data_IF_148447561160
#
_entry.id   IF_148447561160
#
_cell.length_a   1.000
_cell.length_b   1.000
_cell.length_c   1.000
_cell.angle_alpha   90.00
_cell.angle_beta   90.00
_cell.angle_gamma   90.00
#
_symmetry.space_group_name_H-M   'P 1'
#
loop_
_entity.id
_entity.type
_entity.pdbx_description
1 polymer ?
#
# COMPACT_ATOMS: atom_id res chain seq x y z
N UNK A 1 75.57 -4.21 7.60
CA UNK A 1 75.31 -4.79 9.45
C UNK A 1 73.87 -3.71 9.95
N UNK A 2 72.77 -4.31 10.60
CA UNK A 2 71.90 -3.48 11.27
C UNK A 2 70.86 -2.39 10.14
N UNK A 3 69.71 -2.88 9.80
CA UNK A 3 69.15 -3.41 10.47
C UNK A 3 68.16 -2.20 11.18
N UNK A 4 67.20 -1.24 10.01
CA UNK A 4 65.78 -1.23 10.73
C UNK A 4 64.36 -1.58 10.24
N UNK A 5 64.21 -1.95 11.31
CA UNK A 5 62.70 -2.87 11.55
C UNK A 5 61.39 -1.61 11.18
N UNK A 6 61.32 -2.03 10.56
CA UNK A 6 59.59 -1.20 9.92
C UNK A 6 58.74 -2.28 9.79
N UNK A 7 57.62 -1.81 10.58
CA UNK A 7 56.28 -2.93 10.98
C UNK A 7 55.59 -3.04 9.25
N UNK A 8 55.30 -4.57 8.89
CA UNK A 8 53.78 -4.47 8.53
C UNK A 8 52.79 -3.56 8.34
N UNK A 9 52.22 -2.76 7.88
CA UNK A 9 50.98 -2.27 9.01
C UNK A 9 50.23 -2.68 7.52
N UNK A 10 49.51 -3.55 8.26
CA UNK A 10 48.35 -4.41 7.23
C UNK A 10 47.25 -3.61 7.03
N UNK A 11 47.32 -3.16 5.78
CA UNK A 11 46.06 -2.33 5.53
C UNK A 11 44.36 -2.78 5.31
N UNK A 12 44.04 -3.14 6.55
CA UNK A 12 42.54 -3.79 6.43
C UNK A 12 41.50 -3.23 5.50
N UNK A 13 41.31 -3.04 4.31
CA UNK A 13 40.67 -2.27 3.62
C UNK A 13 38.89 -2.69 3.96
N UNK A 14 38.44 -2.36 4.89
CA UNK A 14 36.83 -2.88 5.38
C UNK A 14 36.09 -2.13 4.27
N UNK A 15 35.46 -3.06 3.91
CA UNK A 15 34.52 -3.38 2.78
C UNK A 15 33.20 -2.69 3.74
N UNK A 16 32.83 -1.93 3.88
CA UNK A 16 31.66 -1.80 4.40
C UNK A 16 30.96 -2.07 3.17
N UNK A 17 30.35 -3.06 3.21
CA UNK A 17 28.99 -3.40 2.84
C UNK A 17 27.82 -2.69 3.62
N UNK A 18 27.34 -1.46 3.20
CA UNK A 18 25.78 -1.59 3.79
C UNK A 18 25.14 -2.05 2.61
N UNK A 19 24.66 -3.32 3.55
CA UNK A 19 23.16 -3.56 3.46
C UNK A 19 22.44 -3.23 3.35
N UNK A 20 22.06 -1.99 2.18
CA UNK A 20 20.80 -1.84 2.61
C UNK A 20 19.84 -2.86 2.58
N UNK A 21 19.07 -3.25 3.77
CA UNK A 21 17.40 -4.38 3.82
C UNK A 21 17.46 -3.34 3.22
N UNK A 22 16.38 -3.86 1.87
CA UNK A 22 14.78 -3.86 0.89
C UNK A 22 14.00 -4.29 2.08
N UNK A 23 13.53 -3.08 2.57
CA UNK A 23 12.45 -3.14 3.57
C UNK A 23 11.25 -4.21 2.77
N UNK A 24 10.96 -5.47 2.94
CA UNK A 24 10.33 -5.91 2.03
C UNK A 24 8.65 -5.27 2.06
N UNK A 25 8.30 -4.55 1.42
CA UNK A 25 6.71 -4.14 1.37
C UNK A 25 5.69 -5.01 1.77
N UNK A 26 5.06 -5.41 2.50
CA UNK A 26 3.47 -6.01 2.96
C UNK A 26 2.16 -5.73 2.68
N UNK A 27 2.17 -6.24 1.47
CA UNK A 27 0.51 -6.06 0.75
C UNK A 27 -0.41 -6.24 1.65
N UNK A 28 -1.22 -5.40 1.90
CA UNK A 28 -2.53 -5.65 2.83
C UNK A 28 -3.97 -5.17 1.53
N UNK A 29 -3.99 -5.01 0.65
CA UNK A 29 -5.08 -4.91 -0.11
C UNK A 29 -4.28 -4.81 -1.64
N UNK A 30 -5.07 -5.66 -2.62
CA UNK A 30 -5.18 -5.21 -4.04
C UNK A 30 -6.37 -5.11 -4.34
N UNK A 31 -6.70 -4.04 -5.50
CA UNK A 31 -7.86 -3.73 -6.28
C UNK A 31 -7.90 -4.14 -7.51
N UNK A 32 -8.96 -4.57 -8.43
CA UNK A 32 -9.34 -4.45 -9.93
C UNK A 32 -10.06 -3.18 -10.33
N UNK A 33 -10.50 -3.33 -11.59
CA UNK A 33 -11.91 -2.87 -12.11
C UNK A 33 -12.68 -3.14 -11.49
N UNK A 34 -13.14 -4.16 -11.37
CA UNK A 34 -14.46 -4.67 -10.66
C UNK A 34 -14.75 -4.50 -9.20
N UNK A 35 -14.04 -4.33 -8.88
CA UNK A 35 -13.82 -4.55 -7.14
C UNK A 35 -13.34 -3.47 -6.33
N UNK A 36 -13.00 -2.37 -6.43
CA UNK A 36 -12.31 -0.94 -5.97
C UNK A 36 -13.14 -1.05 -4.68
N UNK A 37 -14.11 -0.72 -4.16
CA UNK A 37 -15.00 -0.95 -2.86
C UNK A 37 -16.11 -1.75 -2.42
N UNK A 38 -17.08 -1.39 -3.11
CA UNK A 38 -18.63 -1.96 -2.97
C UNK A 38 -18.22 -3.55 -2.96
N UNK A 39 -17.33 -4.44 -4.05
CA UNK A 39 -17.00 -5.69 -4.60
C UNK A 39 -16.25 -6.11 -3.96
N UNK A 40 -15.34 -5.36 -3.05
CA UNK A 40 -14.14 -5.84 -3.03
C UNK A 40 -14.15 -6.59 -1.70
N UNK A 41 -13.89 -7.85 -1.81
CA UNK A 41 -14.05 -8.82 -0.76
C UNK A 41 -12.48 -8.47 0.20
N UNK A 42 -12.83 -9.24 1.65
CA UNK A 42 -11.93 -8.90 2.79
C UNK A 42 -12.40 -10.24 3.64
N UNK A 43 -10.89 -10.47 4.33
CA UNK A 43 -10.60 -11.45 5.30
C UNK A 43 -9.44 -11.81 5.10
N UNK A 44 -9.44 -13.25 6.63
CA UNK A 44 -7.74 -13.52 7.20
C UNK A 44 -6.89 -14.01 5.99
N UNK A 45 -5.98 -13.64 6.13
CA UNK A 45 -5.00 -14.66 5.04
C UNK A 45 -4.48 -13.39 4.28
N UNK A 46 -2.75 -13.86 3.67
CA UNK A 46 -2.45 -13.23 3.15
C UNK A 46 -2.77 -12.46 1.71
N UNK A 47 -2.36 -11.79 1.18
CA UNK A 47 -2.90 -10.91 -0.11
C UNK A 47 -1.51 -11.66 -0.84
N UNK A 48 -1.95 -12.26 -1.91
CA UNK A 48 -1.03 -12.27 -3.39
C UNK A 48 -1.42 -11.24 -4.51
N UNK A 49 -0.37 -10.39 -4.89
CA UNK A 49 -0.70 -8.76 -5.58
C UNK A 49 -0.99 -9.35 -6.98
N UNK A 50 -0.81 -10.72 -7.32
CA UNK A 50 -1.04 -11.47 -8.85
C UNK A 50 -2.36 -12.03 -8.37
N UNK A 51 -3.30 -12.16 -7.00
CA UNK A 51 -4.01 -12.72 -7.41
C UNK A 51 -5.32 -11.97 -7.47
N UNK A 52 -7.13 -12.83 -6.86
CA UNK A 52 -7.59 -11.86 -7.03
C UNK A 52 -7.92 -10.71 -6.08
N UNK A 53 -8.74 -9.63 -6.44
CA UNK A 53 -9.11 -8.25 -5.69
C UNK A 53 -9.25 -8.72 -4.44
N UNK A 54 -8.98 -8.32 -3.43
CA UNK A 54 -9.00 -8.18 -1.66
C UNK A 54 -8.12 -7.61 -0.56
N UNK A 55 -8.84 -7.24 0.19
CA UNK A 55 -7.94 -6.50 1.45
C UNK A 55 -8.55 -8.14 2.57
N UNK A 56 -6.89 -7.83 3.31
CA UNK A 56 -6.31 -8.80 4.27
C UNK A 56 -6.88 -8.36 5.92
N UNK A 57 -7.98 -8.87 6.64
CA UNK A 57 -7.88 -8.45 7.69
C UNK A 57 -6.55 -8.89 8.89
N UNK A 58 -6.22 -9.50 8.60
CA UNK A 58 -4.82 -10.24 9.39
C UNK A 58 -3.87 -8.81 9.82
N UNK A 59 -4.15 -7.49 9.48
CA UNK A 59 -3.26 -6.58 9.85
C UNK A 59 -4.49 -5.59 10.28
N UNK A 60 -5.52 -5.83 10.98
CA UNK A 60 -6.67 -5.09 11.33
C UNK A 60 -6.29 -4.14 12.67
N UNK A 61 -5.22 -4.83 13.65
CA UNK A 61 -4.62 -4.13 14.56
C UNK A 61 -3.07 -3.76 14.48
N UNK A 62 -2.69 -3.47 13.31
CA UNK A 62 -1.07 -3.30 13.10
C UNK A 62 -1.12 -1.46 13.38
N UNK A 63 -0.29 -0.90 13.55
CA UNK A 63 0.15 0.34 13.68
C UNK A 63 1.12 0.81 12.70
N UNK A 64 0.72 1.64 11.89
CA UNK A 64 1.45 2.24 10.90
C UNK A 64 0.69 3.85 10.34
N UNK A 65 2.01 4.05 10.47
CA UNK A 65 1.78 5.60 10.14
C UNK A 65 2.52 6.32 8.15
N UNK A 66 2.84 4.95 7.96
CA UNK A 66 2.83 5.05 6.40
C UNK A 66 2.46 4.26 5.79
N UNK A 67 1.97 4.45 4.20
CA UNK A 67 1.60 3.06 3.39
C UNK A 67 2.37 3.58 2.13
N UNK A 68 2.51 2.64 1.54
CA UNK A 68 2.93 2.61 -0.07
C UNK A 68 1.82 1.82 -0.82
N UNK A 69 1.57 3.09 -2.36
CA UNK A 69 0.49 2.31 -3.33
C UNK A 69 1.51 2.17 -4.52
N UNK A 70 0.97 0.54 -5.40
CA UNK A 70 1.27 0.93 -6.96
C UNK A 70 -0.24 0.93 -7.78
N UNK A 71 0.18 1.42 -8.90
CA UNK A 71 -1.07 1.54 -9.67
C UNK A 71 -0.63 0.95 -10.95
N UNK A 72 -1.02 0.23 -11.61
CA UNK A 72 -0.86 -0.72 -12.64
C UNK A 72 -2.00 -0.01 -13.57
N UNK A 73 -1.84 -0.05 -15.34
CA UNK A 73 -2.52 -0.16 -15.85
C UNK A 73 -2.72 -1.15 -16.56
N UNK A 74 -1.54 -2.09 -17.21
CA UNK A 74 -1.39 -3.58 -17.79
C UNK A 74 -1.07 -4.36 -16.82
N UNK A 75 -1.49 -4.49 -15.32
CA UNK A 75 -1.48 -5.24 -14.70
C UNK A 75 -0.06 -6.18 -14.10
N UNK A 76 1.03 -4.93 -15.02
CA UNK A 76 2.54 -5.60 -14.80
C UNK A 76 3.40 -4.26 -14.83
N UNK A 77 3.75 -3.43 -15.27
CA UNK A 77 4.45 -2.23 -15.25
C UNK A 77 3.55 -1.11 -13.97
N UNK A 78 4.22 -1.00 -13.17
CA UNK A 78 4.06 0.33 -12.08
C UNK A 78 3.27 1.57 -13.06
N UNK A 79 2.44 1.90 -13.30
CA UNK A 79 1.94 3.20 -14.17
C UNK A 79 2.58 4.41 -13.40
N UNK A 80 1.89 4.22 -12.06
CA UNK A 80 2.79 5.11 -10.73
C UNK A 80 2.74 4.71 -9.48
N UNK A 81 3.19 5.14 -8.55
CA UNK A 81 3.32 4.98 -6.86
C UNK A 81 2.78 6.37 -5.97
N UNK A 82 2.42 5.85 -5.03
CA UNK A 82 2.19 7.23 -3.99
C UNK A 82 2.70 6.43 -2.68
N UNK A 83 3.40 7.36 -1.97
CA UNK A 83 3.88 7.03 -0.35
C UNK A 83 2.55 7.42 -0.04
N UNK A 84 2.22 7.11 1.23
CA UNK A 84 1.08 8.18 1.80
C UNK A 84 1.70 7.92 3.45
N UNK A 85 1.83 9.02 3.73
CA UNK A 85 2.15 9.57 5.55
C UNK A 85 1.18 10.37 6.04
N UNK A 86 0.81 9.53 6.86
CA UNK A 86 -0.46 9.95 7.94
C UNK A 86 0.60 10.65 9.27
N UNK A 87 -0.22 11.51 9.32
CA UNK A 87 -0.01 12.64 10.84
C UNK A 87 0.15 11.79 11.92
N UNK A 88 -1.17 10.95 12.15
CA UNK A 88 -1.10 10.04 13.30
C UNK A 88 -0.35 8.45 12.60
N UNK A 89 -0.49 7.82 14.16
CA UNK A 89 -0.15 6.44 13.87
C UNK A 89 -1.15 6.06 14.51
N UNK A 90 -2.07 4.87 13.74
CA UNK A 90 -3.43 4.24 14.24
C UNK A 90 -2.99 2.98 13.76
N UNK A 91 -3.53 1.70 14.17
CA UNK A 91 -3.69 0.55 13.40
C UNK A 91 -4.69 0.51 12.27
N UNK A 92 -5.01 0.05 11.23
CA UNK A 92 -5.64 0.07 10.10
C UNK A 92 -7.37 -0.31 10.66
N UNK A 93 -8.39 -0.51 11.33
CA UNK A 93 -9.32 -0.94 12.04
C UNK A 93 -9.59 0.47 12.70
N UNK A 94 -8.70 1.38 12.83
CA UNK A 94 -9.30 2.75 13.81
C UNK A 94 -8.65 3.73 12.59
N UNK A 95 -7.61 3.68 11.88
CA UNK A 95 -7.52 4.58 10.43
C UNK A 95 -8.53 4.00 9.48
N UNK A 96 -9.60 3.40 9.28
CA UNK A 96 -10.77 3.68 8.48
C UNK A 96 -11.65 3.86 9.22
N UNK A 97 -12.36 3.57 10.11
CA UNK A 97 -13.14 4.39 11.45
C UNK A 97 -13.19 5.82 11.48
N UNK A 98 -11.50 6.33 11.58
CA UNK A 98 -11.49 7.67 11.63
C UNK A 98 -12.09 8.36 10.16
N UNK A 99 -10.82 7.78 9.25
CA UNK A 99 -11.82 8.35 7.94
C UNK A 99 -12.47 8.48 7.34
N UNK A 100 -14.01 7.50 7.88
CA UNK A 100 -15.23 7.72 7.89
C UNK A 100 -16.00 8.13 8.74
N UNK A 101 -15.27 8.73 9.81
CA UNK A 101 -16.17 9.64 11.01
C UNK A 101 -15.90 11.04 10.39
N UNK A 102 -14.49 11.18 10.59
CA UNK A 102 -13.45 12.40 10.59
C UNK A 102 -12.68 13.05 9.23
N UNK A 103 -12.28 11.56 8.52
CA UNK A 103 -11.30 12.12 7.75
C UNK A 103 -9.78 11.87 8.20
N UNK A 104 -9.06 11.27 7.66
CA UNK A 104 -7.47 11.95 8.00
C UNK A 104 -6.66 12.75 7.37
N UNK A 105 -5.83 13.06 8.20
CA UNK A 105 -4.65 14.23 7.68
C UNK A 105 -3.93 13.50 6.73
N UNK A 106 -3.16 13.32 5.74
CA UNK A 106 -2.16 12.52 4.60
C UNK A 106 -1.32 13.72 3.81
N UNK A 107 -0.17 13.66 4.18
CA UNK A 107 0.87 13.92 2.53
C UNK A 107 1.39 12.72 2.27
N UNK A 108 0.97 13.01 0.54
CA UNK A 108 1.39 12.17 -0.47
C UNK A 108 2.35 12.42 -0.82
N UNK A 109 3.48 11.90 -1.31
CA UNK A 109 4.57 11.71 -2.56
C UNK A 109 4.18 10.80 -3.47
N UNK A 110 3.94 11.34 -4.42
CA UNK A 110 3.63 10.39 -5.80
C UNK A 110 4.65 10.55 -6.33
N UNK A 111 5.07 9.23 -7.21
CA UNK A 111 6.05 9.32 -7.92
C UNK A 111 5.62 8.79 -9.58
N UNK A 112 5.98 9.47 -10.37
CA UNK A 112 5.09 9.21 -11.80
C UNK A 112 6.14 9.83 -12.62
N UNK A 113 6.77 8.69 -13.66
CA UNK A 113 7.92 9.26 -15.23
C UNK A 113 8.98 9.87 -14.35
N UNK A 114 9.36 9.83 -13.01
CA UNK A 114 10.73 10.60 -12.55
C UNK A 114 10.34 11.36 -12.01
N UNK A 115 8.99 12.26 -12.28
CA UNK A 115 8.70 13.35 -11.21
C UNK A 115 8.12 12.83 -9.75
N UNK A 116 8.98 13.14 -8.96
CA UNK A 116 7.94 13.80 -7.52
C UNK A 116 7.21 14.66 -7.35
N UNK A 117 5.89 14.39 -6.86
CA UNK A 117 4.84 15.43 -6.41
C UNK A 117 4.24 15.28 -5.18
N UNK A 118 4.34 16.07 -3.95
CA UNK A 118 3.98 16.34 -3.07
C UNK A 118 2.80 16.55 -2.75
N UNK A 119 1.74 16.39 -1.83
CA UNK A 119 0.00 16.48 -2.32
C UNK A 119 0.08 16.52 -0.28
N UNK A 120 -0.88 17.59 0.05
CA UNK A 120 -0.84 17.45 1.32
C UNK A 120 -3.10 17.43 1.62
N UNK A 121 -3.60 16.71 2.25
CA UNK A 121 -5.08 16.91 2.05
C UNK A 121 -5.94 16.07 3.21
N UNK A 122 -6.89 15.62 2.79
CA UNK A 122 -7.63 14.92 3.70
C UNK A 122 -8.43 13.18 3.40
N UNK A 123 -7.89 12.35 3.59
CA UNK A 123 -8.35 11.18 2.94
C UNK A 123 -9.66 10.61 3.55
N UNK A 124 -10.89 10.16 3.09
CA UNK A 124 -11.76 9.64 4.27
C UNK A 124 -12.17 8.11 3.62
N UNK A 125 -11.91 7.56 2.90
CA UNK A 125 -12.22 6.55 1.64
C UNK A 125 -13.14 7.09 1.30
N UNK A 126 -14.15 6.49 2.04
CA UNK A 126 -16.03 7.03 1.81
C UNK A 126 -16.69 7.52 3.37
N UNK A 127 -17.50 8.62 3.08
CA UNK A 127 -18.05 9.19 4.38
C UNK A 127 -19.07 8.12 4.48
N UNK A 128 -19.52 7.40 3.80
CA UNK A 128 -20.36 6.33 3.83
C UNK A 128 -19.85 4.86 3.89
N UNK A 129 -18.63 4.80 4.38
CA UNK A 129 -18.35 3.60 4.57
C UNK A 129 -18.76 2.94 5.63
N UNK A 130 -19.56 3.39 6.30
CA UNK A 130 -20.79 2.65 7.66
C UNK A 130 -20.20 1.40 8.41
N UNK A 131 -18.83 1.55 8.60
CA UNK A 131 -18.40 0.39 9.33
C UNK A 131 -18.48 -1.06 9.20
N UNK A 132 -18.89 -1.16 7.83
CA UNK A 132 -19.84 -2.78 7.28
C UNK A 132 -18.12 -3.69 7.58
N UNK A 133 -16.77 -3.50 7.65
CA UNK A 133 -15.97 -4.69 7.27
C UNK A 133 -15.92 -4.71 9.22
N UNK A 134 -16.26 -6.14 9.37
CA UNK A 134 -16.04 -6.59 10.57
C UNK A 134 -14.42 -7.64 10.04
N UNK A 135 -13.43 -6.95 10.63
CA UNK A 135 -11.79 -7.01 10.71
C UNK A 135 -11.81 -8.30 11.58
N UNK A 136 -13.11 -8.86 12.24
CA UNK A 136 -12.34 -10.30 12.71
C UNK A 136 -13.37 -11.51 12.00
N UNK A 137 -13.60 -11.18 10.54
CA UNK A 137 -14.09 -11.98 9.83
C UNK A 137 -13.75 -11.64 8.19
N UNK A 138 -14.57 -12.75 7.34
CA UNK A 138 -14.70 -11.99 6.05
C UNK A 138 -15.54 -12.00 5.39
N UNK A 139 -16.13 -11.13 3.97
CA UNK A 139 -17.00 -10.80 3.76
C UNK A 139 -16.65 -10.06 1.99
N UNK A 140 -17.60 -9.95 1.43
CA UNK A 140 -17.85 -9.57 0.06
C UNK A 140 -18.04 -7.99 -0.31
N UNK A 141 -17.94 -7.38 0.65
CA UNK A 141 -18.47 -5.76 0.19
C UNK A 141 -17.43 -5.08 1.46
N UNK A 142 -16.21 -4.01 0.97
CA UNK A 142 -15.56 -3.92 1.51
C UNK A 142 -16.15 -2.27 2.18
N UNK A 143 -16.55 -1.47 1.57
CA UNK A 143 -17.52 -0.51 1.48
C UNK A 143 -18.85 -1.18 1.15
N UNK A 144 -19.76 0.10 2.13
CA UNK A 144 -21.44 -0.13 2.06
C UNK A 144 -21.73 1.01 0.37
N UNK A 145 -20.65 1.80 0.72
CA UNK A 145 -21.05 2.95 -0.57
C UNK A 145 -20.07 3.89 -0.95
N UNK A 146 -18.99 3.35 -2.15
CA UNK A 146 -18.19 3.63 -2.73
C UNK A 146 -16.41 3.82 -1.83
N UNK A 147 -15.52 4.41 -2.42
CA UNK A 147 -14.31 4.24 -1.64
C UNK A 147 -13.52 4.63 -2.87
N UNK A 148 -12.54 5.37 -2.37
CA UNK A 148 -11.34 5.99 -2.88
C UNK A 148 -10.06 6.15 -2.60
N UNK A 149 -8.79 4.93 -3.10
CA UNK A 149 -7.22 4.86 -2.94
C UNK A 149 -6.97 6.02 -3.49
N UNK A 150 -6.95 6.91 -3.29
CA UNK A 150 -5.91 8.37 -3.93
C UNK A 150 -5.56 9.48 -3.15
N UNK A 151 -4.82 10.39 -3.33
CA UNK A 151 -3.88 12.03 -2.83
C UNK A 151 -5.03 12.93 -3.66
N UNK A 152 -4.86 14.07 -2.71
CA UNK A 152 -5.95 15.13 -3.21
C UNK A 152 -5.97 16.18 -2.23
N UNK A 153 -6.99 17.19 -2.49
CA UNK A 153 -7.26 17.89 -0.91
C UNK A 153 -8.44 17.44 0.12
N UNK A 154 -9.65 16.94 -0.75
CA UNK A 154 -10.21 16.19 0.00
C UNK A 154 -10.77 14.91 -0.70
N UNK A 155 -10.25 13.55 -0.84
CA UNK A 155 -10.22 12.77 -1.01
C UNK A 155 -11.66 11.82 -0.46
N UNK A 156 -12.62 11.55 -0.88
CA UNK A 156 -13.76 10.74 -0.46
C UNK A 156 -14.92 10.28 -1.47
N UNK A 157 -14.97 9.16 -1.43
CA UNK A 157 -15.51 7.87 -2.39
C UNK A 157 -17.09 8.41 -2.79
N UNK A 158 -17.36 8.84 -1.42
CA UNK A 158 -18.87 8.88 -1.40
C UNK A 158 -19.26 10.65 -2.35
N UNK A 159 -19.47 11.18 -2.98
CA UNK A 159 -19.58 11.68 -3.84
C UNK A 159 -21.29 11.79 -4.95
N UNK A 160 -21.97 12.85 -5.51
CA UNK A 160 -23.04 12.69 -6.30
C UNK A 160 -22.67 12.97 -7.66
N UNK A 161 -21.00 12.86 -7.58
CA UNK A 161 -20.23 13.38 -8.83
C UNK A 161 -19.30 13.30 -9.06
N UNK A 162 -18.47 13.76 -10.12
CA UNK A 162 -16.57 13.35 -9.73
C UNK A 162 -16.08 14.28 -9.20
N UNK A 163 -15.23 13.29 -7.82
CA UNK A 163 -14.55 14.09 -7.13
C UNK A 163 -12.99 15.18 -7.97
N UNK A 164 -13.65 16.31 -7.98
CA UNK A 164 -12.76 17.51 -8.15
C UNK A 164 -11.89 17.13 -7.39
N UNK A 165 -11.28 17.20 -6.17
CA UNK A 165 -10.42 17.29 -5.27
C UNK A 165 -9.41 16.09 -5.81
N UNK A 166 -9.82 14.76 -6.32
CA UNK A 166 -8.35 13.38 -6.32
C UNK A 166 -7.99 14.05 -7.52
N UNK A 167 -6.59 13.57 -7.10
CA UNK A 167 -5.52 14.05 -8.35
C UNK A 167 -5.04 13.00 -8.87
N UNK A 168 -4.71 12.09 -7.88
CA UNK A 168 -4.12 10.35 -8.23
C UNK A 168 -4.57 9.34 -7.54
N UNK A 169 -4.68 8.60 -8.13
CA UNK A 169 -5.04 6.80 -7.53
C UNK A 169 -6.17 6.52 -8.16
N UNK A 170 -6.93 5.76 -7.53
CA UNK A 170 -7.66 4.80 -7.86
C UNK A 170 -9.19 4.50 -6.62
N UNK A 171 -10.21 4.31 -7.71
CA UNK A 171 -11.39 4.70 -6.57
C UNK A 171 -12.80 4.69 -7.56
N UNK A 172 -13.90 4.42 -6.60
CA UNK A 172 -15.48 4.16 -7.00
C UNK A 172 -15.85 5.70 -6.69
N UNK A 173 -16.68 6.12 -7.55
CA UNK A 173 -17.59 7.50 -6.75
C UNK A 173 -18.78 7.45 -7.19
N UNK A 174 -19.81 7.68 -6.52
CA UNK A 174 -21.58 7.66 -7.14
C UNK A 174 -21.92 5.90 -7.94
N UNK A 175 -23.31 6.12 -7.53
CA UNK A 175 -23.84 4.80 -7.97
C UNK A 175 -24.13 4.54 -9.35
N UNK A 176 -24.20 5.86 -10.36
CA UNK A 176 -24.45 5.18 -11.37
C UNK A 176 -23.08 4.94 -12.43
N UNK A 177 -21.96 4.38 -11.53
CA UNK A 177 -20.64 4.18 -12.50
C UNK A 177 -20.67 2.55 -13.33
N UNK A 178 -21.40 3.07 -14.68
CA UNK A 178 -21.15 2.13 -15.78
C UNK A 178 -20.59 3.07 -16.87
N UNK A 179 -19.45 3.02 -17.24
CA UNK A 179 -19.12 3.33 -17.97
C UNK A 179 -19.19 2.35 -19.64
N UNK A 180 -19.99 3.11 -20.36
CA UNK A 180 -20.91 2.50 -21.33
C UNK A 180 -20.24 1.14 -22.18
N UNK A 181 -20.91 -0.35 -21.70
CA UNK A 181 -20.54 -1.63 -21.93
C UNK A 181 -19.91 -2.37 -21.53
N UNK A 182 -19.61 -2.48 -20.38
CA UNK A 182 -18.79 -3.38 -19.84
C UNK A 182 -18.45 -3.61 -18.11
N UNK A 183 -18.94 -3.33 -17.72
CA UNK A 183 -19.04 -3.52 -15.93
C UNK A 183 -18.15 -2.77 -15.42
N UNK A 184 -17.84 -2.01 -15.17
CA UNK A 184 -15.82 -0.89 -14.71
C UNK A 184 -16.96 -0.10 -13.55
N UNK A 185 -16.12 -0.71 -12.33
CA UNK A 185 -16.60 0.18 -11.04
C UNK A 185 -15.28 0.67 -10.22
N UNK A 186 -14.50 1.10 -11.52
CA UNK A 186 -13.45 1.76 -10.68
C UNK A 186 -12.82 3.17 -11.53
N UNK A 187 -12.36 4.01 -11.28
CA UNK A 187 -11.69 5.25 -12.02
C UNK A 187 -10.28 5.60 -11.66
N UNK A 188 -9.51 6.02 -12.26
CA UNK A 188 -8.41 6.26 -12.27
C UNK A 188 -8.17 7.97 -12.39
N UNK A 189 -7.39 8.05 -11.61
CA UNK A 189 -6.77 9.44 -11.29
C UNK A 189 -5.25 10.05 -11.75
N UNK A 190 -5.08 10.30 -12.73
CA UNK A 190 -3.54 11.09 -13.16
C UNK A 190 -3.38 12.47 -13.02
N UNK A 191 -2.59 12.88 -12.04
CA UNK A 191 -2.64 14.35 -12.23
C UNK A 191 -3.47 15.23 -12.69
N UNK A 192 -4.68 15.13 -11.76
CA UNK A 192 -6.19 15.96 -11.88
C UNK A 192 -7.53 15.24 -12.98
N UNK A 193 -6.53 14.16 -13.61
CA UNK A 193 -7.26 14.20 -14.84
C UNK A 193 -7.81 12.49 -14.82
N UNK A 194 -9.01 12.32 -15.11
CA UNK A 194 -9.74 10.76 -15.17
C UNK A 194 -8.89 10.21 -16.67
N UNK A 195 -8.34 9.36 -16.60
CA UNK A 195 -7.26 8.16 -17.00
C UNK A 195 -8.52 7.38 -18.05
N UNK A 196 -8.60 8.02 -19.33
CA UNK A 196 -9.33 6.81 -20.48
C UNK A 196 -9.18 5.77 -20.25
N UNK A 197 -10.14 4.65 -20.17
CA UNK A 197 -10.33 3.52 -20.21
C UNK A 197 -10.05 2.56 -20.93
N UNK A 198 -9.84 3.50 -22.60
CA UNK A 198 -8.76 2.78 -23.62
C UNK A 198 -7.33 2.57 -23.11
N UNK A 199 -6.62 3.15 -22.32
CA UNK A 199 -5.36 3.25 -21.57
C UNK A 199 -5.16 2.35 -20.65
N UNK A 200 -6.42 1.57 -20.42
CA UNK A 200 -6.33 0.83 -19.31
C UNK A 200 -6.67 -0.33 -19.79
N UNK A 201 -5.93 -1.56 -19.61
CA UNK A 201 -6.21 -2.95 -20.24
C UNK A 201 -6.03 -3.71 -19.20
N UNK A 202 -5.66 -3.94 -17.89
CA UNK A 202 -5.51 -4.84 -16.47
C UNK A 202 -5.49 -3.77 -15.62
N UNK A 203 -6.31 -3.25 -14.77
CA UNK A 203 -6.18 -2.26 -13.49
C UNK A 203 -5.73 -2.75 -12.86
N UNK A 204 -4.60 -3.03 -12.03
CA UNK A 204 -4.27 -3.43 -10.62
C UNK A 204 -3.98 -2.09 -9.54
N UNK A 205 -4.36 -1.99 -8.34
CA UNK A 205 -3.91 -1.02 -7.19
C UNK A 205 -3.85 -1.84 -5.94
N UNK A 206 -2.46 -1.76 -5.61
CA UNK A 206 -1.52 -2.74 -4.52
C UNK A 206 -1.34 -1.42 -3.66
N UNK A 207 -2.00 -2.48 -2.36
CA UNK A 207 -1.60 -1.37 -0.98
C UNK A 207 0.02 -2.51 -0.27
N UNK A 208 0.57 -1.62 0.25
CA UNK A 208 1.16 -1.97 1.12
C UNK A 208 1.19 -1.24 2.32
N UNK A 209 1.68 -1.94 3.80
CA UNK A 209 2.05 -1.10 4.80
C UNK A 209 3.44 -1.05 4.35
N UNK A 210 3.82 0.48 4.70
CA UNK A 210 4.97 1.08 5.27
C UNK A 210 5.82 0.33 6.66
N UNK A 211 6.57 0.20 6.51
CA UNK A 211 7.51 -0.20 8.18
C UNK A 211 6.74 -0.09 8.95
N UNK A 212 6.03 -1.41 9.77
CA UNK A 212 4.95 -0.85 10.80
C UNK A 212 5.96 -0.85 12.37
N UNK A 213 5.44 0.35 13.23
CA UNK A 213 6.10 0.85 13.90
C UNK A 213 6.19 -0.10 15.25
N UNK A 214 5.20 -1.16 15.35
CA UNK A 214 4.11 -2.42 16.01
C UNK A 214 4.53 -3.37 15.07
N UNK A 215 5.60 -4.66 14.93
CA UNK A 215 4.70 -5.59 14.24
C UNK A 215 4.71 -6.86 15.73
N UNK A 216 3.43 -7.13 15.98
CA UNK A 216 3.28 -8.53 16.81
C UNK A 216 4.31 -9.24 16.79
N UNK A 217 4.81 -9.78 17.54
CA UNK A 217 5.62 -10.37 17.88
C UNK A 217 4.69 -12.40 17.83
N UNK A 218 5.62 -13.27 16.63
CA UNK A 218 4.48 -14.18 15.79
C UNK A 218 3.94 -14.76 17.36
N UNK A 219 2.63 -14.87 17.03
CA UNK A 219 1.75 -16.20 17.35
C UNK A 219 0.98 -16.54 16.24
N UNK A 220 0.86 -16.48 15.08
CA UNK A 220 0.49 -16.45 14.21
C UNK A 220 0.34 -16.23 12.37
N UNK A 221 1.28 -15.38 12.32
CA UNK A 221 1.65 -15.29 10.75
C UNK A 221 3.30 -15.03 10.84
N UNK A 222 4.05 -16.37 10.87
CA UNK A 222 5.71 -16.28 10.45
C UNK A 222 5.82 -17.31 9.02
N UNK A 223 5.79 -16.60 7.97
CA UNK A 223 5.86 -17.34 6.82
C UNK A 223 5.57 -16.25 6.04
N UNK A 224 6.45 -15.27 5.44
CA UNK A 224 7.16 -14.56 4.46
C UNK A 224 8.03 -13.78 4.68
N UNK A 225 9.34 -14.39 3.82
CA UNK A 225 10.32 -13.64 4.37
C UNK A 225 12.09 -14.46 4.50
N UNK A 226 11.69 -15.74 4.82
CA UNK A 226 13.38 -16.85 4.27
C UNK A 226 12.94 -17.23 3.13
N UNK A 227 13.71 -16.03 2.11
CA UNK A 227 13.85 -16.33 0.60
C UNK A 227 15.40 -15.60 0.12
N UNK A 228 16.26 -16.25 0.86
CA UNK A 228 17.63 -16.19 -0.02
C UNK A 228 18.70 -15.79 0.61
N UNK A 229 19.01 -15.90 1.94
CA UNK A 229 20.53 -14.93 1.97
C UNK A 229 20.85 -16.17 3.44
N UNK A 230 22.43 -16.93 3.26
CA UNK A 230 22.69 -17.30 4.32
C UNK A 230 22.51 -18.84 4.89
N UNK A 231 22.33 -19.70 3.88
CA UNK A 231 23.15 -20.96 4.56
C UNK A 231 24.60 -20.88 4.41
N UNK A 232 25.04 -20.85 5.71
CA UNK A 232 26.25 -20.93 6.34
C UNK A 232 26.14 -21.64 7.99
N UNK A 233 27.19 -22.89 7.85
CA UNK A 233 27.43 -23.80 9.07
C UNK A 233 28.31 -23.04 9.53
N UNK A 234 28.16 -23.00 11.30
CA UNK A 234 29.39 -23.26 11.78
C UNK A 234 29.10 -23.80 13.35
N UNK A 235 29.98 -25.04 12.96
CA UNK A 235 30.45 -26.01 14.39
C UNK A 235 31.23 -24.57 14.66
N UNK A 236 31.30 -24.90 16.30
CA UNK A 236 32.14 -24.97 17.02
C UNK A 236 31.65 -25.77 18.73
N UNK A 237 31.79 -26.84 18.87
CA UNK A 237 33.00 -26.73 19.77
C UNK A 237 33.05 -25.99 21.09
N UNK A 238 33.01 -26.73 22.17
CA UNK A 238 33.33 -25.75 23.97
C UNK A 238 34.27 -27.58 24.41
N UNK A 239 35.23 -27.03 24.50
CA UNK A 239 36.21 -27.89 24.58
C UNK A 239 36.12 -29.07 26.15
#
# INVERSE_FOLDING_TARGET
MNRFKGSLFSLVLMLFFCSSASASLIPFAVTDDLSVAERLPYGPGSVDINGPARITTDFADVVSNTWYQEVFFDGQNVAFSILWEFTDSLSMRDRFATADSSGVSVNWTVFDNGIETNISGTWRYSNSFLGLVNWDSSGTRFSSDDGIWGAGLNVDGNFSSTPLNVQWGVGNYDGGDTLSNNGFSGTVWRDGNIVPTAEITSLRNVMYLGSPTEVPEPGSLAILGLGLAGLAIRRRIKK
#
